data_IF_784683240820
#
_entry.id   IF_784683240820
#
_cell.length_a   1.000
_cell.length_b   1.000
_cell.length_c   1.000
_cell.angle_alpha   90.00
_cell.angle_beta   90.00
_cell.angle_gamma   90.00
#
_symmetry.space_group_name_H-M   'P 1'
#
loop_
_entity.id
_entity.type
_entity.pdbx_description
1 polymer ?
#
# COMPACT_ATOMS: atom_id res chain seq x y z
N UNK A 1 7.26 -9.48 10.35
CA UNK A 1 6.53 -8.45 8.98
C UNK A 1 6.69 -9.45 7.94
N UNK A 2 5.61 -9.23 7.21
CA UNK A 2 5.68 -10.17 5.54
C UNK A 2 4.47 -9.12 4.89
N UNK A 3 4.85 -8.98 3.79
CA UNK A 3 4.43 -8.05 2.79
C UNK A 3 3.86 -8.63 1.49
N UNK A 4 2.53 -8.76 1.44
CA UNK A 4 2.25 -9.45 0.09
C UNK A 4 2.24 -8.29 -1.14
N UNK A 5 3.27 -8.27 -2.07
CA UNK A 5 4.06 -7.66 -3.05
C UNK A 5 3.93 -7.87 -4.27
N UNK A 6 3.82 -6.87 -5.33
CA UNK A 6 3.79 -7.07 -6.94
C UNK A 6 5.17 -6.19 -7.01
N UNK A 7 6.30 -6.52 -7.52
CA UNK A 7 7.38 -5.53 -8.15
C UNK A 7 7.03 -4.50 -8.62
N UNK A 8 6.11 -4.27 -9.56
CA UNK A 8 5.89 -2.88 -10.60
C UNK A 8 4.50 -2.39 -9.97
N UNK A 9 4.19 -3.05 -8.77
CA UNK A 9 2.94 -2.45 -8.33
C UNK A 9 3.60 -0.21 -7.29
N UNK A 10 2.87 0.31 -7.85
CA UNK A 10 3.28 1.68 -7.28
C UNK A 10 2.95 1.69 -5.62
N UNK A 11 1.83 0.84 -5.28
CA UNK A 11 1.29 1.33 -3.90
C UNK A 11 1.83 0.39 -3.07
N UNK A 12 2.60 -0.84 -3.92
CA UNK A 12 3.30 -1.93 -2.83
C UNK A 12 4.85 -1.21 -2.68
N UNK A 13 5.26 -0.36 -3.62
CA UNK A 13 6.67 0.26 -3.93
C UNK A 13 6.49 1.21 -2.91
N UNK A 14 5.78 2.06 -2.39
CA UNK A 14 5.64 3.28 -1.24
C UNK A 14 5.68 2.73 0.19
N UNK A 15 5.28 1.34 0.15
CA UNK A 15 5.28 0.48 1.08
C UNK A 15 6.70 -0.01 1.66
N UNK A 16 7.36 -0.15 0.61
CA UNK A 16 8.26 -0.84 0.60
C UNK A 16 9.52 0.45 0.89
N UNK A 17 9.72 1.27 0.09
CA UNK A 17 9.80 2.45 0.89
C UNK A 17 10.39 3.20 2.19
N UNK A 18 8.87 3.53 2.24
CA UNK A 18 8.45 3.55 3.89
C UNK A 18 9.21 2.59 5.11
N UNK A 19 9.04 1.24 4.58
CA UNK A 19 10.07 0.94 5.77
C UNK A 19 11.31 0.65 5.43
N UNK A 20 12.20 0.93 4.28
CA UNK A 20 13.47 1.30 4.51
C UNK A 20 13.62 2.82 4.69
N UNK A 21 12.78 3.98 4.97
CA UNK A 21 13.34 5.12 5.62
C UNK A 21 13.26 4.78 6.98
N UNK A 22 11.99 4.02 7.57
CA UNK A 22 11.75 3.83 8.69
C UNK A 22 13.03 2.90 9.38
N UNK A 23 13.74 2.55 8.66
CA UNK A 23 15.27 1.27 9.15
C UNK A 23 14.34 -0.07 9.14
N UNK A 24 12.78 -0.54 9.01
CA UNK A 24 12.43 -1.72 9.27
C UNK A 24 12.73 -2.32 7.95
N UNK A 25 12.36 -3.37 8.38
CA UNK A 25 12.37 -5.07 7.14
C UNK A 25 11.53 -6.00 7.30
N UNK A 26 10.72 -6.37 6.11
CA UNK A 26 9.74 -7.15 5.78
C UNK A 26 9.71 -8.54 4.56
N UNK A 27 9.36 -9.45 5.05
CA UNK A 27 10.02 -10.30 3.81
C UNK A 27 8.97 -10.37 3.34
N UNK A 28 9.40 -9.91 1.34
CA UNK A 28 8.63 -9.60 0.88
C UNK A 28 7.81 -11.28 0.40
N UNK A 29 6.95 -11.43 -0.24
CA UNK A 29 6.02 -12.42 -0.82
C UNK A 29 5.34 -11.97 -1.92
N UNK A 30 6.22 -12.60 -3.03
CA UNK A 30 5.59 -11.94 -4.47
C UNK A 30 4.10 -12.48 -4.61
N UNK A 31 3.34 -11.89 -5.37
CA UNK A 31 1.61 -12.52 -5.65
C UNK A 31 1.94 -12.53 -6.82
N UNK A 32 1.53 -13.69 -7.57
CA UNK A 32 0.99 -13.94 -8.95
C UNK A 32 -0.17 -13.30 -9.59
N UNK A 33 0.19 -12.32 -9.72
CA UNK A 33 -1.35 -11.57 -10.33
C UNK A 33 -1.89 -12.00 -11.59
N UNK A 34 -0.46 -12.53 -12.60
CA UNK A 34 -1.18 -13.15 -13.41
C UNK A 34 -2.42 -14.38 -13.84
N UNK A 35 -1.78 -14.97 -12.83
CA UNK A 35 -2.41 -15.82 -12.38
C UNK A 35 -3.44 -15.83 -11.13
N UNK A 36 -3.81 -14.50 -11.38
CA UNK A 36 -5.03 -13.72 -10.47
C UNK A 36 -4.97 -14.20 -8.77
N UNK A 37 -3.83 -14.54 -8.52
CA UNK A 37 -3.70 -14.94 -6.89
C UNK A 37 -4.40 -14.02 -5.81
N UNK A 38 -4.55 -12.89 -6.12
CA UNK A 38 -4.84 -11.68 -5.28
C UNK A 38 -6.36 -11.78 -5.38
N UNK A 39 -7.41 -12.50 -6.71
CA UNK A 39 -8.87 -13.28 -6.28
C UNK A 39 -8.83 -14.45 -5.79
N UNK A 40 -8.13 -15.53 -5.31
CA UNK A 40 -8.46 -16.71 -4.84
C UNK A 40 -9.11 -16.61 -3.48
N UNK A 41 -9.78 -17.36 -3.04
CA UNK A 41 -10.53 -16.91 -1.35
C UNK A 41 -9.47 -17.04 -0.37
N UNK A 42 -8.44 -17.61 -0.76
CA UNK A 42 -7.10 -17.40 0.26
C UNK A 42 -6.51 -15.91 0.87
N UNK A 43 -6.54 -15.04 -0.67
CA UNK A 43 -5.87 -13.94 -0.48
C UNK A 43 -7.35 -13.32 -0.10
N UNK A 44 -8.23 -13.15 0.06
CA UNK A 44 -9.67 -12.72 -0.06
C UNK A 44 -9.83 -12.68 0.79
N UNK A 45 -9.61 -13.81 2.07
CA UNK A 45 -9.93 -13.82 3.51
C UNK A 45 -8.51 -12.74 4.48
N UNK A 46 -7.15 -12.44 3.70
CA UNK A 46 -6.46 -11.61 4.03
C UNK A 46 -7.11 -10.13 3.75
N UNK A 47 -7.54 -9.81 2.62
CA UNK A 47 -8.07 -8.87 1.81
C UNK A 47 -9.05 -8.49 0.76
N UNK A 48 -10.61 -8.36 1.63
CA UNK A 48 -11.77 -8.83 0.65
C UNK A 48 -11.78 -8.14 -0.37
N UNK A 49 -10.96 -6.40 -0.55
CA UNK A 49 -10.92 -6.19 -1.93
C UNK A 49 -10.11 -6.52 -3.12
N UNK A 50 -9.08 -7.75 -2.73
CA UNK A 50 -8.46 -8.59 -3.42
C UNK A 50 -7.36 -7.49 -4.30
N UNK A 51 -6.71 -6.59 -3.67
CA UNK A 51 -5.67 -5.56 -4.01
C UNK A 51 -4.77 -5.97 -3.02
N UNK A 52 -4.04 -5.50 -4.23
CA UNK A 52 -2.07 -5.60 -3.18
C UNK A 52 -1.18 -4.27 -3.14
N UNK A 53 -1.11 -4.26 -2.09
CA UNK A 53 -0.22 -4.45 -1.24
C UNK A 53 -1.43 -5.29 -0.16
N UNK A 54 -0.54 -6.36 0.73
CA UNK A 54 -1.22 -6.48 2.16
C UNK A 54 -0.21 -6.77 3.47
N UNK A 55 -0.45 -6.28 4.24
CA UNK A 55 0.64 -6.42 5.31
C UNK A 55 0.34 -7.60 6.42
N UNK A 56 0.78 -8.50 6.40
CA UNK A 56 1.04 -9.39 8.27
C UNK A 56 2.13 -9.00 8.91
N UNK A 57 2.06 -8.53 9.86
CA UNK A 57 2.43 -8.26 11.06
C UNK A 57 1.81 -9.09 12.55
N UNK A 58 2.04 -10.37 13.00
CA UNK A 58 1.67 -10.77 14.10
C UNK A 58 0.61 -11.97 13.23
N UNK A 59 -0.66 -11.42 14.24
CA UNK A 59 -2.01 -11.68 13.55
C UNK A 59 -3.03 -10.58 13.03
N UNK A 60 -2.05 -9.39 12.77
CA UNK A 60 -2.76 -8.70 12.03
C UNK A 60 -2.22 -9.01 10.38
N UNK A 61 -4.26 -8.74 9.45
CA UNK A 61 -3.82 -8.32 8.11
C UNK A 61 -4.26 -7.71 7.57
N UNK A 62 -3.91 -6.65 6.99
CA UNK A 62 -4.01 -5.09 6.55
C UNK A 62 -3.53 -5.01 5.12
N UNK A 63 -5.03 -4.68 4.68
CA UNK A 63 -4.95 -4.34 3.03
C UNK A 63 -4.63 -2.70 3.07
N UNK A 64 -4.49 -2.15 1.96
CA UNK A 64 -4.65 -0.35 1.40
C UNK A 64 -3.47 -0.12 2.20
N UNK A 65 -2.44 0.54 0.90
CA UNK A 65 -1.33 1.07 0.62
C UNK A 65 -1.07 2.08 2.08
N UNK A 66 -2.06 2.72 2.29
CA UNK A 66 -2.30 4.19 3.17
C UNK A 66 -2.60 3.41 4.56
N UNK A 67 -3.47 2.81 4.84
CA UNK A 67 -3.77 2.07 6.02
C UNK A 67 -2.23 1.93 6.66
N UNK A 68 -1.68 0.55 5.66
CA UNK A 68 -0.45 0.00 6.21
C UNK A 68 0.56 1.34 6.37
N UNK A 69 0.64 2.13 5.69
CA UNK A 69 1.37 3.50 6.02
C UNK A 69 1.29 3.78 6.98
N UNK A 70 0.05 4.30 7.75
CA UNK A 70 -0.21 5.03 8.73
C UNK A 70 -0.01 3.68 10.40
N UNK A 71 -0.13 2.62 9.54
CA UNK A 71 -0.12 1.61 10.81
C UNK A 71 1.57 1.31 11.23
N UNK A 72 2.69 1.16 10.17
CA UNK A 72 3.69 1.30 10.46
C UNK A 72 4.71 2.67 10.78
N UNK A 73 3.85 3.56 10.95
CA UNK A 73 4.26 5.05 11.28
C UNK A 73 3.94 5.05 12.52
N UNK A 74 2.48 4.45 13.62
CA UNK A 74 2.49 4.37 14.53
C UNK A 74 3.04 3.26 15.37
N UNK A 75 3.44 2.03 14.36
CA UNK A 75 3.96 0.78 15.42
C UNK A 75 4.88 0.92 15.63
N UNK A 76 5.75 1.45 14.32
CA UNK A 76 7.48 1.18 14.22
C UNK A 76 8.51 2.02 13.71
N UNK A 77 7.80 3.65 13.83
CA UNK A 77 8.76 4.53 13.80
C UNK A 77 8.83 5.39 14.52
N UNK A 78 9.55 6.56 14.82
CA UNK A 78 9.25 7.96 15.77
C UNK A 78 8.07 8.57 15.57
N UNK A 79 7.51 9.24 16.52
CA UNK A 79 6.78 10.29 16.74
C UNK A 79 6.88 11.82 15.68
N UNK A 80 7.52 11.98 14.75
CA UNK A 80 8.12 12.70 13.98
C UNK A 80 7.68 11.97 12.49
N UNK A 81 6.94 10.57 11.87
CA UNK A 81 6.51 10.30 11.09
C UNK A 81 5.00 10.71 11.61
N UNK A 82 4.44 10.36 12.48
CA UNK A 82 2.95 10.48 12.37
C UNK A 82 2.66 11.17 13.36
N UNK A 83 2.76 12.55 13.63
CA UNK A 83 2.60 13.22 14.68
C UNK A 83 0.87 12.93 15.38
N UNK A 84 0.38 12.98 16.94
CA UNK A 84 -0.44 13.19 17.17
C UNK A 84 -1.06 14.34 17.28
N UNK A 85 -0.79 15.80 17.44
CA UNK A 85 -1.75 16.64 17.26
C UNK A 85 -2.52 16.86 15.82
N UNK A 86 -3.93 17.32 16.19
CA UNK A 86 -5.11 17.54 15.37
C UNK A 86 -4.92 18.02 14.34
N UNK A 87 -3.55 18.98 14.25
CA UNK A 87 -3.43 19.88 13.03
C UNK A 87 -2.50 18.96 12.06
N UNK A 88 -1.70 18.41 12.56
CA UNK A 88 -0.41 17.12 11.71
C UNK A 88 -1.53 16.34 11.12
N UNK A 89 -2.41 15.82 11.97
CA UNK A 89 -3.40 14.33 11.55
C UNK A 89 -4.25 14.84 10.44
N UNK A 90 -4.22 16.27 10.60
CA UNK A 90 -5.56 16.75 9.52
C UNK A 90 -4.57 16.49 8.24
N UNK A 91 -3.54 17.14 8.18
CA UNK A 91 -2.78 17.33 7.08
C UNK A 91 -2.20 15.71 6.16
N UNK A 92 -1.97 15.30 7.15
CA UNK A 92 -1.58 13.51 6.46
C UNK A 92 -2.74 12.94 6.13
N UNK A 93 -4.39 13.39 7.08
CA UNK A 93 -5.00 12.61 6.10
C UNK A 93 -5.75 13.52 5.02
N UNK A 94 -5.34 15.09 4.69
CA UNK A 94 -5.28 15.18 3.31
C UNK A 94 -4.56 14.28 2.40
N UNK A 95 -3.63 14.80 2.38
CA UNK A 95 -2.30 14.42 1.54
C UNK A 95 -2.66 12.85 0.75
N UNK A 96 -2.94 11.56 2.26
CA UNK A 96 -3.29 10.06 2.17
C UNK A 96 -4.79 10.17 1.18
N UNK A 97 -5.39 11.45 1.18
CA UNK A 97 -7.12 11.23 0.15
C UNK A 97 -6.60 11.55 -1.00
N UNK A 98 -5.72 13.01 -1.16
CA UNK A 98 -5.19 13.46 -2.23
C UNK A 98 -4.14 12.22 -3.26
N UNK A 99 -3.42 11.32 -2.49
CA UNK A 99 -2.94 10.16 -3.11
C UNK A 99 -3.71 9.17 -3.41
N UNK A 100 -4.87 9.08 -2.77
CA UNK A 100 -5.35 8.04 -3.22
C UNK A 100 -6.52 8.84 -4.01
N UNK A 101 -6.85 9.45 -4.46
CA UNK A 101 -7.81 10.21 -5.53
C UNK A 101 -7.05 10.77 -6.67
N UNK A 102 -6.37 11.78 -6.54
CA UNK A 102 -5.87 12.86 -7.56
C UNK A 102 -4.42 11.88 -8.78
N UNK A 103 -3.90 11.23 -7.47
CA UNK A 103 -2.65 10.55 -7.70
C UNK A 103 -2.79 9.43 -8.22
N UNK A 104 -4.10 8.62 -7.78
CA UNK A 104 -4.05 7.47 -8.17
C UNK A 104 -5.02 7.13 -9.18
N UNK A 105 -5.73 7.95 -9.63
CA UNK A 105 -6.42 8.53 -11.07
C UNK A 105 -6.24 9.21 -11.87
N UNK A 106 -4.96 9.98 -11.64
CA UNK A 106 -4.20 10.66 -12.83
C UNK A 106 -2.95 9.98 -12.85
N UNK A 107 -1.94 10.39 -12.84
CA UNK A 107 -0.73 9.88 -13.05
C UNK A 107 -0.31 8.68 -13.15
N UNK A 108 -0.55 7.85 -11.36
CA UNK A 108 -0.52 6.40 -11.72
C UNK A 108 -1.61 5.66 -12.87
N UNK A 109 -2.81 6.24 -13.24
CA UNK A 109 -3.64 5.43 -14.24
C UNK A 109 -3.20 5.69 -15.37
N UNK A 110 -2.10 6.84 -15.66
CA UNK A 110 -1.91 7.39 -17.28
C UNK A 110 -0.55 6.11 -17.63
N UNK A 111 0.31 6.07 -16.05
CA UNK A 111 1.13 4.83 -16.13
C UNK A 111 0.88 3.64 -16.44
N UNK A 112 0.17 2.97 -15.98
CA UNK A 112 -0.49 1.68 -15.96
C UNK A 112 -1.16 1.53 -17.57
N UNK A 113 -2.22 2.48 -18.33
CA UNK A 113 -2.39 2.73 -19.33
C UNK A 113 -0.52 2.43 -20.49
N UNK A 114 -0.26 3.54 -20.08
CA UNK A 114 1.05 3.60 -21.56
C UNK A 114 1.96 2.88 -21.35
N UNK A 115 2.45 2.15 -20.05
CA UNK A 115 3.38 1.30 -19.46
C UNK A 115 3.26 -0.43 -19.58
N UNK A 116 2.03 -0.68 -19.57
CA UNK A 116 1.18 -2.04 -19.42
C UNK A 116 0.39 -1.93 -20.14
N UNK A 117 -0.01 -1.15 -21.17
CA UNK A 117 -1.37 -1.42 -21.62
C UNK A 117 -2.98 -1.93 -21.19
N UNK A 118 -2.67 -1.57 -19.88
CA UNK A 118 -3.96 -1.49 -19.23
C UNK A 118 -5.39 -0.98 -19.81
N UNK A 119 -6.30 -1.90 -19.76
CA UNK A 119 -7.84 -1.63 -20.16
C UNK A 119 -8.64 -0.53 -19.47
N UNK A 120 -7.74 0.63 -18.56
CA UNK A 120 -8.91 1.77 -17.91
C UNK A 120 -9.14 2.62 -18.68
N UNK A 121 -10.42 3.03 -18.28
CA UNK A 121 -11.31 4.17 -18.75
C UNK A 121 -10.16 5.82 -19.19
N UNK A 122 -10.57 6.22 -20.11
CA UNK A 122 -9.57 7.18 -20.32
C UNK A 122 -10.30 8.75 -19.84
#
# INVERSE_FOLDING_TARGET
>A
MKLHDLDLSGNAYKVRLFLSLIGREATLRPVDFLNREHKTQAFLRMNPRGQIPVLEDGELQLGDSHAILVYLARRHAGPEWYPLDPVSQGRIAYWLSYSANEVQNGPASARLITRFNLPLDR
#
